data_IF_741261536407
#
_entry.id   IF_741261536407
#
_cell.length_a   1.000
_cell.length_b   1.000
_cell.length_c   1.000
_cell.angle_alpha   90.00
_cell.angle_beta   90.00
_cell.angle_gamma   90.00
#
_symmetry.space_group_name_H-M   'P 1'
#
loop_
_entity.id
_entity.type
_entity.pdbx_description
1 polymer ?
#
# COMPACT_ATOMS: atom_id res chain seq x y z
N UNK A 1 -66.86 -34.70 -5.56
CA UNK A 1 -66.69 -34.34 -6.50
C UNK A 1 -66.17 -32.94 -6.36
N UNK A 2 -65.02 -32.38 -5.84
CA UNK A 2 -64.31 -30.79 -6.09
C UNK A 2 -64.42 -29.89 -6.98
N UNK A 3 -64.67 -29.03 -6.75
CA UNK A 3 -64.18 -27.89 -6.97
C UNK A 3 -64.97 -26.67 -6.57
N UNK A 4 -64.68 -25.50 -5.53
CA UNK A 4 -62.98 -24.74 -5.00
C UNK A 4 -63.29 -23.33 -6.10
N UNK A 5 -63.74 -22.39 -5.50
CA UNK A 5 -62.67 -21.53 -5.09
C UNK A 5 -63.32 -19.64 -5.32
N UNK A 6 -63.88 -19.58 -4.16
CA UNK A 6 -63.81 -17.95 -4.30
C UNK A 6 -62.65 -16.86 -4.22
N UNK A 7 -62.93 -15.83 -5.06
CA UNK A 7 -61.85 -15.29 -5.87
C UNK A 7 -61.64 -13.96 -4.45
N UNK A 8 -60.90 -14.20 -3.58
CA UNK A 8 -60.14 -13.23 -2.82
C UNK A 8 -58.78 -12.94 -3.39
N UNK A 9 -58.72 -11.84 -4.29
CA UNK A 9 -57.65 -10.97 -4.65
C UNK A 9 -57.34 -10.38 -3.16
N UNK A 10 -57.26 -10.50 -2.07
CA UNK A 10 -55.98 -10.02 -1.47
C UNK A 10 -55.00 -9.57 -1.83
N UNK A 11 -54.61 -8.49 -2.36
CA UNK A 11 -53.81 -7.65 -2.87
C UNK A 11 -52.64 -7.49 -1.42
N UNK A 12 -51.99 -8.08 -1.23
CA UNK A 12 -51.03 -7.89 0.05
C UNK A 12 -49.42 -7.45 -1.52
N UNK A 13 -49.45 -6.28 -1.55
CA UNK A 13 -48.51 -5.64 -2.09
C UNK A 13 -46.94 -5.31 -0.60
N UNK A 14 -46.08 -6.57 -1.57
CA UNK A 14 -44.20 -6.96 -1.53
C UNK A 14 -43.82 -5.88 -1.98
N UNK A 15 -43.93 -4.62 -1.37
CA UNK A 15 -42.67 -3.42 -2.02
C UNK A 15 -41.52 -4.27 -0.70
N UNK A 16 -40.91 -5.15 -1.39
CA UNK A 16 -38.79 -5.30 -0.90
C UNK A 16 -38.14 -3.99 -0.88
N UNK A 17 -38.92 -3.52 0.37
CA UNK A 17 -38.06 -1.94 0.81
C UNK A 17 -36.38 -3.07 0.58
N UNK A 18 -35.20 -2.23 -0.36
CA UNK A 18 -33.87 -2.82 -0.17
C UNK A 18 -33.18 -2.59 1.17
N UNK A 19 -33.60 -1.77 1.74
CA UNK A 19 -33.50 -1.53 3.17
C UNK A 19 -32.80 -2.41 4.06
N UNK A 20 -33.34 -3.65 3.89
CA UNK A 20 -33.33 -4.86 5.19
C UNK A 20 -32.03 -5.74 4.59
N UNK A 21 -31.47 -5.66 3.63
CA UNK A 21 -30.25 -6.52 3.49
C UNK A 21 -28.95 -6.39 4.12
N UNK A 22 -29.25 -4.67 4.72
CA UNK A 22 -28.47 -4.22 5.74
C UNK A 22 -27.79 -4.40 6.65
N UNK A 23 -28.37 -4.77 7.56
CA UNK A 23 -28.53 -5.32 9.16
C UNK A 23 -28.14 -6.54 9.82
N UNK A 24 -27.96 -7.51 8.44
CA UNK A 24 -27.86 -8.61 8.80
C UNK A 24 -26.25 -9.48 8.08
N UNK A 25 -25.40 -8.86 8.88
CA UNK A 25 -23.93 -9.24 8.67
C UNK A 25 -22.95 -8.98 9.76
N UNK A 26 -22.82 -9.61 11.20
CA UNK A 26 -21.51 -9.70 11.78
C UNK A 26 -21.39 -9.25 13.13
N UNK A 27 -22.62 -10.40 14.14
CA UNK A 27 -21.70 -9.89 15.22
C UNK A 27 -20.24 -10.23 15.76
N UNK A 28 -20.15 -9.22 15.86
CA UNK A 28 -18.63 -9.38 17.76
C UNK A 28 -17.62 -10.45 17.32
N UNK A 29 -16.50 -9.93 17.30
CA UNK A 29 -15.01 -10.51 18.54
C UNK A 29 -14.55 -8.88 19.15
N UNK A 30 -14.55 -8.92 20.18
CA UNK A 30 -13.75 -8.02 21.01
C UNK A 30 -12.44 -7.93 20.37
N UNK A 31 -11.58 -6.96 21.04
CA UNK A 31 -10.22 -7.08 21.19
C UNK A 31 -9.48 -7.42 21.93
N UNK A 32 -8.78 -8.16 21.19
CA UNK A 32 -7.34 -9.08 22.13
C UNK A 32 -6.36 -7.71 22.18
N UNK A 33 -5.72 -7.81 23.59
CA UNK A 33 -4.84 -7.01 23.96
C UNK A 33 -3.73 -7.60 23.71
N UNK A 34 -2.51 -7.52 23.02
CA UNK A 34 -1.63 -7.71 23.21
C UNK A 34 -0.76 -6.42 23.33
N UNK A 35 0.21 -6.91 25.17
CA UNK A 35 1.16 -5.42 25.02
C UNK A 35 1.97 -5.57 24.42
N UNK A 36 2.54 -4.44 24.24
CA UNK A 36 3.76 -3.81 23.67
C UNK A 36 4.96 -4.79 23.71
N UNK A 37 5.40 -5.44 22.88
CA UNK A 37 6.78 -6.11 23.01
C UNK A 37 7.83 -4.95 22.94
N UNK A 38 8.69 -4.44 24.49
CA UNK A 38 9.75 -3.86 24.49
C UNK A 38 10.51 -4.58 23.83
N UNK A 39 11.34 -4.12 22.58
CA UNK A 39 12.78 -4.52 21.94
C UNK A 39 13.59 -3.52 22.53
N UNK A 40 14.20 -4.05 24.02
CA UNK A 40 15.37 -3.78 24.35
C UNK A 40 16.54 -3.34 23.29
N UNK A 41 16.82 -1.63 23.50
CA UNK A 41 18.03 -1.52 22.68
C UNK A 41 19.18 -1.91 23.91
N UNK A 42 19.83 -3.00 22.62
CA UNK A 42 21.50 -3.01 23.26
C UNK A 42 22.41 -1.86 21.95
N UNK A 43 22.52 -0.82 22.90
CA UNK A 43 23.78 -0.22 24.13
C UNK A 43 24.86 -1.74 23.11
N UNK A 44 25.72 -1.54 21.86
CA UNK A 44 27.31 -1.71 22.23
C UNK A 44 27.88 -0.01 22.22
N UNK A 45 28.06 0.24 22.91
CA UNK A 45 28.68 1.46 22.99
C UNK A 45 30.33 1.16 23.50
N UNK A 46 31.15 1.37 22.71
CA UNK A 46 32.56 1.16 22.70
C UNK A 46 33.01 2.53 21.55
N UNK A 47 33.38 3.46 22.60
CA UNK A 47 34.46 4.82 21.86
C UNK A 47 35.82 4.46 21.56
N UNK A 48 36.40 4.23 20.69
CA UNK A 48 37.38 4.78 20.08
C UNK A 48 37.57 5.29 19.03
N UNK A 49 37.68 6.82 19.02
CA UNK A 49 38.21 7.65 17.75
C UNK A 49 39.46 8.08 18.64
N UNK A 50 40.70 7.14 18.11
CA UNK A 50 41.33 9.03 17.44
C UNK A 50 41.80 8.65 16.14
N UNK A 51 41.89 9.43 15.20
CA UNK A 51 42.50 9.61 14.03
C UNK A 51 44.18 9.75 13.74
N UNK A 52 45.23 8.97 13.20
CA UNK A 52 45.51 10.11 12.19
C UNK A 52 45.63 9.34 10.76
N UNK A 53 45.59 10.52 9.75
CA UNK A 53 45.57 10.69 8.56
C UNK A 53 46.93 9.94 8.08
N UNK A 54 47.67 8.54 7.66
CA UNK A 54 48.66 8.80 6.83
C UNK A 54 49.00 7.97 5.51
N UNK A 55 49.20 8.66 4.69
CA UNK A 55 48.79 8.59 2.83
C UNK A 55 49.87 7.38 2.81
N UNK A 56 49.11 6.74 2.22
CA UNK A 56 49.35 5.43 1.42
C UNK A 56 49.24 5.88 0.06
N UNK A 57 49.83 6.08 -0.80
CA UNK A 57 49.85 5.83 -2.54
C UNK A 57 50.06 4.37 -2.69
N UNK A 58 48.55 4.02 -3.39
CA UNK A 58 48.78 2.61 -4.33
C UNK A 58 48.44 3.16 -5.42
N UNK A 59 49.32 3.49 -6.21
CA UNK A 59 49.01 3.21 -7.86
C UNK A 59 48.23 2.24 -8.69
N UNK A 60 47.86 2.20 -9.28
CA UNK A 60 47.60 1.40 -10.53
C UNK A 60 46.87 0.17 -10.17
N UNK A 61 46.01 0.02 -9.81
CA UNK A 61 44.93 -1.22 -10.87
C UNK A 61 43.22 -0.23 -10.76
N UNK A 62 43.39 0.80 -11.81
CA UNK A 62 42.00 1.01 -11.99
C UNK A 62 41.28 -0.03 -12.89
N UNK A 63 40.79 -0.74 -12.02
CA UNK A 63 39.12 -1.24 -12.51
C UNK A 63 38.09 -0.61 -12.85
N UNK A 64 38.14 -0.30 -14.21
CA UNK A 64 36.67 0.68 -14.65
C UNK A 64 35.45 -0.17 -13.34
N UNK A 65 35.04 0.80 -12.94
CA UNK A 65 33.84 0.12 -12.51
C UNK A 65 32.74 -0.21 -13.51
N UNK A 66 32.44 -1.32 -14.00
CA UNK A 66 31.29 -1.90 -14.76
C UNK A 66 30.82 -1.17 -14.57
N UNK A 67 29.85 0.22 -15.27
CA UNK A 67 28.77 0.88 -15.28
C UNK A 67 27.44 -0.11 -15.42
N UNK A 68 27.28 -0.19 -14.30
CA UNK A 68 25.91 -1.04 -14.24
C UNK A 68 25.33 0.41 -14.72
N UNK A 69 24.44 0.05 -16.19
CA UNK A 69 23.44 0.43 -16.69
C UNK A 69 22.70 1.01 -15.95
N UNK A 70 21.93 2.30 -15.67
CA UNK A 70 21.22 2.92 -14.63
C UNK A 70 20.38 2.41 -14.62
N UNK A 71 19.29 1.80 -14.35
CA UNK A 71 18.35 1.15 -14.10
C UNK A 71 17.47 2.01 -14.82
N UNK A 72 16.56 2.07 -15.41
CA UNK A 72 15.34 3.13 -15.46
C UNK A 72 14.30 3.09 -14.04
N UNK A 73 14.18 3.87 -13.10
CA UNK A 73 13.25 4.68 -12.51
C UNK A 73 12.22 3.45 -12.20
N UNK A 74 11.35 2.87 -11.64
CA UNK A 74 10.30 1.91 -12.39
C UNK A 74 9.53 1.49 -10.90
N UNK A 75 8.96 1.61 -10.38
CA UNK A 75 8.29 0.86 -9.14
C UNK A 75 7.62 -0.65 -9.28
N UNK A 76 8.31 -1.34 -9.44
CA UNK A 76 7.25 -2.71 -9.66
C UNK A 76 7.30 -3.88 -8.27
N UNK A 77 6.74 -4.84 -8.86
CA UNK A 77 6.65 -6.08 -8.22
C UNK A 77 7.84 -6.02 -7.35
N UNK A 78 7.86 -6.27 -5.69
CA UNK A 78 9.05 -6.36 -4.66
C UNK A 78 9.96 -5.10 -4.38
N UNK A 79 9.88 -4.26 -5.10
CA UNK A 79 10.26 -3.14 -4.95
C UNK A 79 9.95 -2.28 -3.15
N UNK A 80 10.64 -1.78 -2.71
CA UNK A 80 10.16 -0.92 -1.67
C UNK A 80 10.90 0.09 -1.25
N UNK A 81 10.20 0.77 -0.40
CA UNK A 81 10.70 2.17 0.15
C UNK A 81 9.77 3.07 0.37
N UNK A 82 10.33 4.49 0.60
CA UNK A 82 9.08 5.80 0.84
C UNK A 82 7.73 5.86 -0.59
N UNK A 83 8.57 5.43 -1.59
CA UNK A 83 8.41 5.77 -2.89
C UNK A 83 6.63 5.07 -3.29
N UNK A 84 6.92 3.69 -2.84
CA UNK A 84 6.00 2.58 -2.83
C UNK A 84 5.31 2.70 -1.73
N UNK A 85 5.40 3.75 0.06
CA UNK A 85 4.75 3.68 0.91
C UNK A 85 3.63 5.14 0.55
N UNK A 86 4.25 5.85 -0.51
CA UNK A 86 3.38 7.17 -0.81
C UNK A 86 2.63 6.90 -2.29
N UNK A 87 2.70 5.77 -3.17
CA UNK A 87 1.73 4.86 -3.61
C UNK A 87 1.14 4.20 -3.42
N UNK A 88 1.11 3.46 -2.11
CA UNK A 88 -0.02 2.62 -1.37
C UNK A 88 -0.87 3.63 -0.98
N UNK A 89 -0.52 4.68 -0.02
CA UNK A 89 -1.16 5.98 0.72
C UNK A 89 -1.96 6.63 -0.93
N UNK A 90 -1.47 6.60 -2.08
CA UNK A 90 -2.15 7.50 -2.55
C UNK A 90 -3.45 6.11 -3.41
N UNK A 91 -2.93 5.11 -3.95
CA UNK A 91 -3.87 4.36 -4.34
C UNK A 91 -5.31 4.12 -3.05
N UNK A 92 -4.72 4.40 -1.68
CA UNK A 92 -5.88 3.90 -0.67
C UNK A 92 -6.75 5.38 -0.72
N UNK A 93 -6.11 6.83 -0.95
CA UNK A 93 -7.09 7.76 -1.22
C UNK A 93 -7.93 7.80 -2.73
N UNK A 94 -7.26 7.66 -3.59
CA UNK A 94 -7.97 7.93 -4.55
C UNK A 94 -8.59 6.66 -4.98
N UNK A 95 -8.24 5.31 -4.61
CA UNK A 95 -8.95 4.36 -5.91
C UNK A 95 -9.23 3.08 -4.93
N UNK A 96 -9.79 3.43 -3.29
CA UNK A 96 -9.99 2.70 -2.39
C UNK A 96 -9.46 1.27 -2.13
N UNK A 97 -7.75 1.55 -1.80
CA UNK A 97 -6.58 -0.23 -1.16
C UNK A 97 -7.14 0.21 -0.11
N UNK A 98 -7.30 -1.58 -0.17
CA UNK A 98 -7.42 -1.69 1.51
C UNK A 98 -6.32 -2.65 2.13
N UNK A 99 -4.93 -2.61 1.41
CA UNK A 99 -4.41 -3.18 2.09
C UNK A 99 -3.59 -2.58 3.58
N UNK A 100 -2.74 -2.97 4.03
CA UNK A 100 -1.64 -2.69 5.14
C UNK A 100 -0.42 -1.72 4.30
N UNK A 101 -0.19 -0.85 5.04
CA UNK A 101 0.86 -0.13 4.10
C UNK A 101 2.36 -0.60 4.64
N UNK A 102 2.87 -1.90 3.63
CA UNK A 102 3.97 -2.34 3.88
C UNK A 102 5.06 -1.92 3.22
N UNK A 103 5.34 -0.83 2.75
CA UNK A 103 6.20 0.12 2.22
C UNK A 103 6.70 -1.01 0.77
N UNK A 104 6.43 -2.10 0.71
CA UNK A 104 6.48 -3.19 -0.37
C UNK A 104 5.90 -3.31 -1.15
N UNK A 105 6.03 -3.41 -2.66
CA UNK A 105 5.12 -3.08 -3.89
C UNK A 105 4.52 -4.99 -4.47
N UNK A 106 3.51 -5.28 -3.14
CA UNK A 106 3.26 -6.64 -3.35
C UNK A 106 1.82 -6.83 -4.22
N UNK A 107 1.45 -7.97 -4.24
CA UNK A 107 0.31 -8.72 -5.30
C UNK A 107 -0.69 -7.18 -5.14
N UNK A 108 -1.05 -7.17 -4.02
CA UNK A 108 -2.58 -6.42 -3.96
C UNK A 108 -1.92 -4.90 -4.77
N UNK A 109 -0.90 -3.87 -4.12
CA UNK A 109 -0.38 -2.86 -4.87
C UNK A 109 -0.28 -3.36 -6.65
N UNK A 110 0.23 -4.30 -7.00
CA UNK A 110 0.59 -4.31 -8.29
C UNK A 110 -0.60 -4.91 -9.42
N UNK A 111 -1.62 -5.68 -8.82
CA UNK A 111 -3.27 -6.01 -9.39
C UNK A 111 -4.15 -4.25 -9.19
N UNK A 112 -4.20 -3.48 -8.32
CA UNK A 112 -4.50 -2.63 -8.32
C UNK A 112 -4.01 -1.34 -9.36
N UNK A 113 -2.69 -1.48 -9.20
CA UNK A 113 -1.61 -0.21 -10.50
C UNK A 113 -2.24 -0.93 -11.70
N UNK A 114 -2.19 -2.55 -11.98
CA UNK A 114 -2.13 -2.78 -13.23
C UNK A 114 -3.74 -2.41 -14.06
N UNK A 115 -4.65 -2.58 -12.42
CA UNK A 115 -6.51 -1.99 -12.80
C UNK A 115 -6.23 -0.70 -13.77
N UNK A 116 -5.53 0.51 -12.70
CA UNK A 116 -5.67 2.24 -13.14
C UNK A 116 -5.03 2.26 -14.00
N UNK A 117 -3.73 1.79 -14.23
CA UNK A 117 -2.48 2.19 -15.11
C UNK A 117 -2.61 1.18 -16.55
N UNK A 118 -2.70 0.33 -16.77
CA UNK A 118 -2.94 -0.83 -17.91
C UNK A 118 -1.50 -1.35 -17.93
N UNK A 119 -0.37 -1.38 -16.76
CA UNK A 119 1.07 -1.25 -16.43
C UNK A 119 1.15 -2.14 -15.49
N UNK A 120 2.40 -3.09 -15.70
CA UNK A 120 2.70 -3.86 -14.18
C UNK A 120 3.79 -3.13 -13.37
N UNK A 121 3.55 -1.51 -13.50
CA UNK A 121 4.68 -0.95 -12.37
C UNK A 121 4.18 0.65 -12.80
N UNK A 122 5.14 1.38 -12.31
CA UNK A 122 4.58 3.26 -11.86
C UNK A 122 6.27 3.80 -12.21
N UNK A 123 6.34 3.99 -13.42
CA UNK A 123 7.67 5.05 -13.93
C UNK A 123 7.32 6.25 -13.31
N UNK A 124 8.47 7.03 -13.23
CA UNK A 124 8.78 8.41 -12.70
C UNK A 124 7.82 9.15 -13.23
N UNK A 125 7.78 9.80 -14.76
CA UNK A 125 6.27 10.46 -15.02
C UNK A 125 5.23 10.41 -15.02
N UNK A 126 4.47 9.19 -14.89
CA UNK A 126 3.04 8.83 -13.99
C UNK A 126 3.25 9.09 -12.63
N UNK A 127 4.39 8.33 -11.31
CA UNK A 127 4.73 9.23 -10.25
C UNK A 127 4.23 10.78 -10.23
N UNK A 128 5.18 11.41 -11.18
CA UNK A 128 4.75 12.91 -10.81
C UNK A 128 3.98 13.60 -11.25
N UNK A 129 3.15 12.95 -12.13
CA UNK A 129 1.93 13.42 -12.97
C UNK A 129 0.76 12.94 -11.90
N UNK A 130 0.87 12.07 -11.06
CA UNK A 130 0.03 11.91 -9.85
C UNK A 130 0.33 12.86 -8.72
N UNK A 131 1.37 12.76 -8.53
CA UNK A 131 1.55 13.87 -7.20
C UNK A 131 1.49 12.81 -6.27
N UNK A 132 2.10 11.72 -6.39
CA UNK A 132 2.24 10.79 -5.55
C UNK A 132 3.31 10.73 -4.15
N UNK A 133 4.23 11.26 -4.42
CA UNK A 133 5.13 11.76 -3.45
C UNK A 133 4.63 13.14 -2.45
N UNK A 134 3.58 13.72 -2.90
CA UNK A 134 3.58 15.19 -2.50
C UNK A 134 2.86 14.71 -1.24
N UNK A 135 3.13 15.09 0.13
CA UNK A 135 2.60 15.08 1.17
C UNK A 135 1.24 15.83 1.53
N UNK A 136 0.17 14.90 1.98
CA UNK A 136 -0.99 15.59 2.18
C UNK A 136 -1.41 16.76 2.83
N UNK A 137 -0.52 17.61 4.14
CA UNK A 137 -0.55 18.22 4.67
C UNK A 137 0.02 19.68 3.32
N UNK A 138 1.12 19.47 2.08
CA UNK A 138 1.00 20.34 1.34
C UNK A 138 0.39 20.63 -0.12
N UNK A 139 -0.45 19.81 -0.02
CA UNK A 139 -1.48 19.65 -1.12
C UNK A 139 -3.13 20.38 -0.66
N UNK A 140 -3.04 20.64 0.90
CA UNK A 140 -4.07 21.50 1.15
C UNK A 140 -3.91 23.09 1.68
N UNK A 141 -2.62 23.15 1.31
CA UNK A 141 -2.33 24.70 1.43
C UNK A 141 -2.41 25.93 0.18
N UNK A 142 -2.16 24.71 -1.44
CA UNK A 142 -2.60 25.28 -2.97
C UNK A 142 -3.72 25.32 -3.19
#
# INVERSE_FOLDING_TARGET
>A
MIRTNDLIIAGVGIGVSILAVYLIKGQKKKPEKETPVLQKRQNVEEIIEPEPITKVTSEANYIKPKQEAKKPWLLTKGSKGKEVERLQIWLLRHHGWKGTITKVFDQQTEELVKKIFKTDGIDRVTYDKHQMGTPIHELIKA
#
